data_IF_869343915888
#
_entry.id   IF_869343915888
#
_cell.length_a   1.000
_cell.length_b   1.000
_cell.length_c   1.000
_cell.angle_alpha   90.00
_cell.angle_beta   90.00
_cell.angle_gamma   90.00
#
_symmetry.space_group_name_H-M   'P 1'
#
loop_
_entity.id
_entity.type
_entity.pdbx_description
1 polymer ?
#
# COMPACT_ATOMS: atom_id res chain seq x y z
N UNK A 1 -14.07 15.47 -0.92
CA UNK A 1 -13.12 16.24 -0.41
C UNK A 1 -12.28 15.50 -0.19
N UNK A 2 -10.86 16.10 -0.42
CA UNK A 2 -9.65 14.54 0.05
C UNK A 2 -9.70 15.31 1.63
N UNK A 3 -9.70 13.98 2.30
CA UNK A 3 -9.68 13.50 3.40
C UNK A 3 -8.14 14.10 3.89
N UNK A 4 -8.08 15.50 4.87
CA UNK A 4 -7.19 15.82 5.60
C UNK A 4 -6.56 14.89 6.19
N UNK A 5 -5.60 14.99 5.95
CA UNK A 5 -4.68 14.13 6.88
C UNK A 5 -4.47 15.12 8.48
N UNK A 6 -4.90 13.56 9.54
CA UNK A 6 -4.98 14.62 10.52
C UNK A 6 -4.06 15.13 11.02
N UNK A 7 -3.22 15.94 11.11
CA UNK A 7 -2.06 16.75 11.14
C UNK A 7 -1.87 17.07 12.89
N UNK A 8 -2.51 16.81 13.51
CA UNK A 8 -2.43 16.63 15.09
C UNK A 8 -2.13 15.45 15.71
N UNK A 9 -0.92 15.70 16.89
CA UNK A 9 -0.10 15.16 17.34
C UNK A 9 -1.65 14.08 18.58
N UNK A 10 -1.43 12.76 18.19
CA UNK A 10 -2.18 12.19 19.35
C UNK A 10 -1.23 12.15 20.57
N UNK A 11 -1.13 13.33 21.27
CA UNK A 11 -0.56 13.51 22.56
C UNK A 11 -0.97 14.18 23.00
N UNK A 12 -2.05 14.43 24.47
CA UNK A 12 -1.76 15.41 25.11
C UNK A 12 -0.79 15.92 26.00
N UNK A 13 -0.15 16.52 26.17
CA UNK A 13 0.40 17.23 26.97
C UNK A 13 0.61 16.30 28.10
N UNK A 14 1.32 16.20 28.63
CA UNK A 14 1.75 15.39 29.85
C UNK A 14 0.96 16.31 31.46
N UNK A 15 0.00 16.05 32.72
CA UNK A 15 -0.39 16.85 33.45
C UNK A 15 1.23 17.45 33.62
N UNK A 16 1.38 18.28 33.68
CA UNK A 16 2.74 19.15 33.79
C UNK A 16 3.25 19.51 32.57
N UNK A 17 2.70 19.98 31.02
CA UNK A 17 2.94 20.86 30.30
C UNK A 17 4.42 20.53 29.56
N UNK A 18 5.08 18.92 30.45
CA UNK A 18 6.60 18.88 29.47
C UNK A 18 6.51 18.36 28.09
N UNK A 19 7.31 18.48 27.18
CA UNK A 19 7.06 18.04 26.23
C UNK A 19 7.77 16.68 26.32
N UNK A 20 7.28 15.58 25.28
CA UNK A 20 7.37 14.36 25.17
C UNK A 20 8.49 14.09 24.40
N UNK A 21 9.64 13.56 24.54
CA UNK A 21 10.51 13.05 23.83
C UNK A 21 10.57 11.69 22.96
N UNK A 22 9.85 12.00 21.67
CA UNK A 22 9.16 10.74 20.86
C UNK A 22 10.44 11.12 19.29
N UNK A 23 10.13 9.54 19.16
CA UNK A 23 10.79 9.32 17.50
C UNK A 23 10.16 8.73 16.67
N UNK A 24 9.19 8.87 15.56
CA UNK A 24 8.49 8.23 14.90
C UNK A 24 9.30 7.65 13.54
N UNK A 25 9.22 6.45 12.92
CA UNK A 25 10.15 6.02 11.89
C UNK A 25 8.57 5.22 10.99
N UNK A 26 8.37 6.09 10.18
CA UNK A 26 7.13 5.31 9.59
C UNK A 26 7.78 4.89 7.48
N UNK A 27 7.55 3.56 7.42
CA UNK A 27 7.76 2.57 6.11
C UNK A 27 6.63 2.95 4.95
N UNK A 28 6.81 4.07 4.62
CA UNK A 28 5.63 4.20 4.02
C UNK A 28 6.12 3.24 2.02
N UNK A 29 5.23 2.41 1.81
CA UNK A 29 5.29 1.83 0.46
C UNK A 29 3.89 2.24 -0.85
N UNK A 30 4.04 2.47 -1.56
CA UNK A 30 3.06 3.01 -2.80
C UNK A 30 3.52 1.81 -3.76
N UNK A 31 2.55 1.22 -3.75
CA UNK A 31 2.37 0.09 -4.97
C UNK A 31 1.88 0.31 -6.14
N UNK A 32 2.64 0.27 -7.49
CA UNK A 32 1.87 0.07 -8.59
C UNK A 32 2.00 -1.56 -9.41
N UNK A 33 0.49 -1.59 -9.59
CA UNK A 33 0.43 -3.21 -10.26
C UNK A 33 -0.68 -3.21 -11.35
N UNK A 34 -0.39 -3.56 -12.44
CA UNK A 34 -0.90 -3.87 -13.62
C UNK A 34 -1.29 -5.52 -13.56
N UNK A 35 -2.50 -6.14 -13.93
CA UNK A 35 -3.02 -7.31 -14.01
C UNK A 35 -3.59 -7.53 -15.45
N UNK A 36 -3.30 -8.75 -16.22
CA UNK A 36 -3.77 -8.69 -17.25
C UNK A 36 -5.19 -9.52 -17.33
N UNK A 37 -5.99 -9.84 -18.01
CA UNK A 37 -7.23 -10.53 -17.94
C UNK A 37 -7.39 -11.71 -17.26
N UNK A 38 -6.24 -12.31 -17.38
CA UNK A 38 -6.43 -13.76 -16.89
C UNK A 38 -5.68 -13.57 -15.60
N UNK A 39 -5.41 -12.05 -15.04
CA UNK A 39 -4.73 -12.68 -13.62
C UNK A 39 -3.46 -12.75 -12.92
N UNK A 40 -2.79 -12.24 -14.32
CA UNK A 40 -1.33 -12.54 -14.28
C UNK A 40 -1.04 -11.31 -14.16
N UNK A 41 0.23 -10.44 -13.16
CA UNK A 41 0.84 -9.29 -13.14
C UNK A 41 1.58 -9.69 -14.08
N UNK A 42 1.34 -8.42 -15.09
CA UNK A 42 2.10 -7.01 -16.41
C UNK A 42 3.52 -6.59 -16.00
N UNK A 43 2.78 -5.96 -15.26
CA UNK A 43 3.70 -4.36 -14.25
C UNK A 43 4.17 -4.84 -12.81
N UNK A 44 4.94 -4.42 -11.76
CA UNK A 44 4.54 -4.29 -10.26
C UNK A 44 5.98 -3.66 -9.93
N UNK A 45 5.70 -2.34 -9.12
CA UNK A 45 6.72 -1.78 -8.71
C UNK A 45 6.22 -1.08 -7.51
N UNK A 46 7.20 -0.92 -6.82
CA UNK A 46 6.98 0.04 -5.11
C UNK A 46 8.13 0.94 -5.23
N UNK A 47 7.31 2.69 -4.93
CA UNK A 47 7.87 3.43 -4.87
C UNK A 47 7.95 3.43 -2.66
N UNK A 48 8.94 3.27 -2.41
CA UNK A 48 8.87 3.63 -0.87
C UNK A 48 9.71 4.72 -0.13
N UNK A 49 9.36 5.41 0.94
CA UNK A 49 9.48 6.23 1.73
C UNK A 49 9.68 5.98 2.91
N UNK A 50 10.86 6.20 3.52
CA UNK A 50 11.52 5.79 5.05
C UNK A 50 11.26 7.37 5.32
N UNK A 51 10.21 7.71 6.55
CA UNK A 51 9.78 8.83 6.89
C UNK A 51 10.32 9.28 8.14
N UNK A 52 10.60 10.18 8.66
CA UNK A 52 11.32 10.49 10.04
C UNK A 52 10.09 11.48 10.64
N UNK A 53 9.43 11.22 12.05
CA UNK A 53 8.84 12.57 12.72
C UNK A 53 10.48 12.39 13.86
N UNK A 54 10.77 13.38 14.34
CA UNK A 54 11.75 14.10 15.50
C UNK A 54 11.18 14.89 16.36
N UNK A 55 10.96 14.24 17.68
CA UNK A 55 10.40 15.36 18.45
C UNK A 55 11.47 15.52 19.78
N UNK A 56 12.91 15.15 19.40
CA UNK A 56 13.77 15.17 20.35
C UNK A 56 14.56 16.38 20.98
N UNK A 57 14.75 16.76 21.90
CA UNK A 57 15.53 18.01 22.50
C UNK A 57 16.67 17.48 22.19
N UNK A 58 17.27 18.91 21.30
CA UNK A 58 18.63 18.78 20.80
C UNK A 58 19.06 18.50 19.79
N UNK A 59 18.27 17.61 19.28
CA UNK A 59 18.29 16.91 17.70
C UNK A 59 19.51 15.99 18.10
N UNK A 60 19.59 14.60 18.59
CA UNK A 60 20.69 13.88 18.76
C UNK A 60 20.80 13.19 17.74
N UNK A 61 22.08 12.43 17.40
CA UNK A 61 22.61 11.81 16.15
C UNK A 61 21.66 10.45 16.76
N UNK A 62 20.96 10.41 15.65
CA UNK A 62 20.00 8.97 15.32
C UNK A 62 20.77 7.61 14.51
N UNK A 63 20.84 6.75 14.73
CA UNK A 63 21.78 5.65 13.86
C UNK A 63 20.08 4.89 13.92
N UNK A 64 19.89 4.39 12.05
CA UNK A 64 18.78 3.92 11.71
C UNK A 64 19.02 2.58 10.80
N UNK A 65 19.32 1.48 11.22
CA UNK A 65 19.59 0.16 10.29
C UNK A 65 18.54 -0.24 9.86
N UNK A 66 18.86 -0.67 8.74
CA UNK A 66 17.95 -1.85 7.58
C UNK A 66 18.45 -2.95 7.50
N UNK A 67 17.96 -3.80 6.60
CA UNK A 67 18.39 -4.95 6.51
C UNK A 67 19.74 -5.47 6.11
N UNK A 68 20.55 -6.36 6.78
CA UNK A 68 22.05 -6.36 6.57
C UNK A 68 22.10 -6.88 5.53
N UNK A 69 21.37 -7.41 4.73
CA UNK A 69 20.84 -8.10 3.07
C UNK A 69 20.43 -7.25 2.10
N UNK A 70 20.37 -5.72 2.59
CA UNK A 70 19.80 -4.95 1.41
C UNK A 70 20.75 -4.51 0.67
N UNK A 71 20.74 -4.32 -0.51
CA UNK A 71 21.55 -4.22 -1.61
C UNK A 71 20.95 -3.21 -2.67
N UNK A 72 21.68 -2.11 -3.27
CA UNK A 72 21.03 -1.09 -4.04
C UNK A 72 21.83 -1.35 -5.73
N UNK A 73 20.97 -1.20 -6.82
CA UNK A 73 21.28 -1.32 -8.21
C UNK A 73 20.91 -2.80 -8.99
N UNK A 74 21.01 -2.29 -10.33
CA UNK A 74 20.53 -3.79 -11.03
C UNK A 74 21.66 -3.82 -11.12
N UNK A 75 22.44 -4.46 -10.36
CA UNK A 75 24.15 -4.84 -10.03
C UNK A 75 24.32 -6.79 -10.80
N UNK A 76 24.54 -7.26 -11.52
CA UNK A 76 24.94 -8.32 -11.79
C UNK A 76 25.91 -9.11 -11.30
N UNK A 77 25.37 -10.73 -9.88
CA UNK A 77 26.43 -10.80 -9.05
C UNK A 77 25.33 -12.40 -8.89
N UNK A 78 25.97 -13.41 -9.03
CA UNK A 78 25.78 -14.92 -9.40
C UNK A 78 24.13 -15.31 -8.70
N UNK A 79 23.17 -15.37 -10.21
CA UNK A 79 22.37 -15.92 -10.07
C UNK A 79 22.72 -17.92 -9.17
N UNK A 80 22.85 -17.70 -8.08
CA UNK A 80 23.08 -19.39 -7.97
C UNK A 80 22.86 -19.25 -6.05
N UNK A 81 21.98 -20.19 -6.10
CA UNK A 81 21.33 -21.13 -4.98
C UNK A 81 19.78 -20.54 -4.69
N UNK A 82 19.42 -21.77 -4.91
CA UNK A 82 17.91 -21.76 -4.09
C UNK A 82 18.35 -21.74 -2.82
N UNK A 83 18.56 -20.44 -2.14
CA UNK A 83 18.08 -19.96 -0.96
C UNK A 83 16.59 -19.75 -0.58
N UNK A 84 15.56 -20.92 -0.81
CA UNK A 84 14.65 -21.31 -0.65
C UNK A 84 14.61 -21.26 1.51
N UNK A 85 14.28 -20.02 2.20
CA UNK A 85 13.73 -20.42 3.64
C UNK A 85 13.20 -18.28 4.11
N UNK A 86 12.31 -18.02 4.15
CA UNK A 86 12.17 -17.51 5.22
C UNK A 86 12.71 -15.84 4.85
N UNK A 87 13.26 -15.49 4.17
CA UNK A 87 13.28 -13.94 4.09
C UNK A 87 14.17 -13.95 2.73
N UNK A 88 13.54 -13.50 1.38
CA UNK A 88 14.27 -12.84 0.51
C UNK A 88 15.29 -11.41 0.49
N UNK A 89 16.22 -11.65 -0.31
CA UNK A 89 17.05 -10.56 0.05
C UNK A 89 16.21 -9.16 -0.61
N UNK A 90 16.48 -7.80 0.12
CA UNK A 90 15.90 -7.08 -0.55
C UNK A 90 16.74 -6.08 -1.19
N UNK A 91 16.34 -5.77 -2.55
CA UNK A 91 17.41 -5.72 -3.42
C UNK A 91 16.02 -4.29 -4.51
N UNK A 92 16.87 -3.29 -3.71
CA UNK A 92 16.63 -1.89 -4.34
C UNK A 92 17.12 -1.51 -5.63
N UNK A 93 16.08 -1.15 -6.70
CA UNK A 93 16.51 -0.39 -8.08
C UNK A 93 18.14 0.85 -7.83
N UNK A 94 17.02 1.37 -7.05
CA UNK A 94 17.71 2.72 -6.77
C UNK A 94 16.76 3.20 -5.26
N UNK A 95 17.93 4.24 -4.68
CA UNK A 95 17.57 5.36 -3.47
C UNK A 95 18.46 6.76 -3.56
N UNK A 96 17.85 7.32 -2.73
CA UNK A 96 18.12 8.60 -2.24
C UNK A 96 18.12 8.89 -0.86
N UNK A 97 18.61 10.06 -0.63
CA UNK A 97 18.77 9.92 1.07
C UNK A 97 18.49 11.71 1.47
N UNK A 98 18.38 11.76 2.36
CA UNK A 98 18.38 13.17 2.64
C UNK A 98 19.52 13.77 3.06
N UNK A 99 19.61 15.15 2.53
CA UNK A 99 21.09 16.13 3.45
C UNK A 99 21.68 15.60 4.48
N UNK A 100 20.27 15.56 5.84
CA UNK A 100 21.19 14.95 6.94
C UNK A 100 21.87 13.83 7.27
N UNK A 101 21.64 12.80 6.20
CA UNK A 101 22.11 11.29 6.14
C UNK A 101 23.63 11.17 5.51
N UNK A 102 24.08 10.22 7.09
CA UNK A 102 25.61 10.39 6.60
C UNK A 102 25.79 8.29 6.60
N UNK A 103 26.56 8.65 5.43
CA UNK A 103 26.51 7.18 4.43
C UNK A 103 27.69 6.34 5.20
N UNK A 104 28.68 6.83 6.10
CA UNK A 104 30.10 6.16 6.64
C UNK A 104 29.67 4.79 6.61
N UNK A 105 28.68 3.93 7.56
CA UNK A 105 28.46 3.07 7.86
C UNK A 105 27.36 2.07 6.93
N UNK A 106 26.76 2.75 5.66
CA UNK A 106 25.43 2.34 5.11
C UNK A 106 26.39 1.17 4.38
N UNK A 107 27.29 1.10 4.34
CA UNK A 107 28.30 -0.16 3.17
C UNK A 107 28.77 -1.18 3.59
N UNK A 108 28.87 -0.98 5.04
CA UNK A 108 29.13 -1.96 6.45
C UNK A 108 28.09 -2.68 6.60
N UNK A 109 27.03 -1.95 7.28
CA UNK A 109 25.88 -2.75 8.37
C UNK A 109 24.61 -1.89 7.88
N UNK A 110 24.84 -1.65 6.82
CA UNK A 110 23.30 -0.70 6.11
C UNK A 110 22.70 -0.03 7.05
N UNK A 111 23.41 0.72 7.80
CA UNK A 111 22.99 1.43 9.11
C UNK A 111 23.10 3.56 8.49
N UNK A 112 21.88 4.18 8.60
CA UNK A 112 22.22 5.36 8.02
C UNK A 112 22.20 6.73 9.68
N UNK A 113 23.04 6.66 9.63
CA UNK A 113 23.57 7.62 10.42
C UNK A 113 22.93 9.31 10.57
N UNK A 114 21.83 10.03 11.32
CA UNK A 114 21.89 11.23 11.20
C UNK A 114 21.62 12.12 11.97
N UNK A 115 21.64 13.36 12.33
CA UNK A 115 21.22 14.39 13.01
C UNK A 115 19.57 15.14 12.26
N UNK A 116 18.42 14.60 13.13
CA UNK A 116 17.26 14.73 12.30
C UNK A 116 16.79 16.15 12.43
N UNK A 117 16.59 17.31 11.30
CA UNK A 117 15.55 18.06 11.25
C UNK A 117 14.53 17.99 12.82
N UNK A 118 13.79 19.07 13.08
CA UNK A 118 12.68 19.12 13.79
C UNK A 118 11.47 18.93 12.99
N UNK A 119 10.64 17.78 13.46
CA UNK A 119 9.40 17.37 12.65
C UNK A 119 9.65 16.45 11.60
N UNK A 120 8.87 16.42 10.92
CA UNK A 120 8.74 15.40 9.51
C UNK A 120 9.16 15.75 8.40
N UNK A 121 10.05 14.52 7.73
CA UNK A 121 11.20 14.87 7.18
C UNK A 121 11.20 13.16 6.23
N UNK A 122 11.89 12.95 4.97
CA UNK A 122 12.02 11.56 4.51
C UNK A 122 13.23 12.01 4.69
N UNK A 123 13.41 10.36 5.57
CA UNK A 123 15.32 10.03 5.50
C UNK A 123 15.41 9.36 4.24
N UNK A 124 15.12 8.44 3.65
CA UNK A 124 15.42 7.76 2.40
C UNK A 124 13.97 8.13 1.54
N UNK A 125 14.31 7.52 0.29
CA UNK A 125 13.19 7.28 -0.88
C UNK A 125 13.77 5.98 -2.02
N UNK A 126 13.14 5.18 -2.10
CA UNK A 126 13.71 3.86 -2.83
C UNK A 126 13.03 3.14 -3.66
N UNK A 127 13.19 2.79 -4.81
CA UNK A 127 12.27 2.01 -6.25
C UNK A 127 12.66 0.74 -5.69
N UNK A 128 11.87 0.05 -6.17
CA UNK A 128 11.68 -1.63 -6.48
C UNK A 128 11.59 -1.65 -7.34
N UNK A 129 11.50 -2.64 -8.40
CA UNK A 129 10.79 -3.54 -9.54
C UNK A 129 10.61 -4.96 -9.65
N UNK A 130 11.44 -5.74 -8.40
CA UNK A 130 11.58 -6.77 -8.37
C UNK A 130 9.69 -7.16 -8.43
N UNK A 131 10.12 -8.77 -8.50
CA UNK A 131 8.62 -9.29 -8.12
C UNK A 131 8.63 -9.40 -6.39
N UNK A 132 6.89 -8.89 -6.34
CA UNK A 132 6.46 -9.24 -5.17
C UNK A 132 5.04 -9.98 -5.16
N UNK A 133 4.50 -10.37 -4.07
CA UNK A 133 3.55 -11.04 -3.91
C UNK A 133 2.49 -9.96 -4.14
N UNK A 134 1.80 -9.90 -4.67
CA UNK A 134 0.73 -8.85 -4.64
C UNK A 134 -0.42 -8.73 -3.55
N UNK A 135 -1.00 -8.01 -2.73
CA UNK A 135 -1.53 -8.03 -1.75
C UNK A 135 -3.42 -9.00 -1.73
N UNK A 136 -3.63 -8.21 -3.30
CA UNK A 136 -4.71 -8.49 -3.61
C UNK A 136 -4.79 -9.29 -5.01
N UNK A 137 -5.69 -10.32 -5.05
CA UNK A 137 -6.03 -10.85 -6.44
C UNK A 137 -7.41 -9.87 -6.26
N UNK A 138 -7.69 -9.53 -8.16
CA UNK A 138 -9.04 -9.04 -8.23
C UNK A 138 -8.69 -9.89 -9.94
N UNK A 139 -10.67 -9.93 -9.56
CA UNK A 139 -11.05 -11.33 -10.81
C UNK A 139 -12.39 -10.53 -11.12
N UNK A 140 -12.26 -10.22 -12.30
CA UNK A 140 -13.55 -9.38 -13.04
C UNK A 140 -13.90 -10.58 -13.93
N UNK A 141 -15.22 -10.39 -14.03
CA UNK A 141 -15.82 -11.29 -15.30
C UNK A 141 -17.41 -10.79 -15.53
N UNK A 142 -17.29 -10.51 -16.93
CA UNK A 142 -18.78 -9.88 -17.86
C UNK A 142 -19.51 -11.22 -18.30
N UNK A 143 -20.29 -10.96 -17.93
CA UNK A 143 -21.47 -12.16 -18.87
C UNK A 143 -22.86 -11.29 -19.56
N UNK A 144 -22.91 -11.99 -20.43
CA UNK A 144 -23.77 -11.38 -21.10
C UNK A 144 -25.24 -11.94 -20.36
N UNK A 145 -26.78 -11.06 -20.35
CA UNK A 145 -27.69 -11.68 -19.93
C UNK A 145 -29.07 -11.29 -20.46
N UNK A 146 -28.69 -10.63 -21.71
CA UNK A 146 -29.95 -10.40 -22.91
C UNK A 146 -29.72 -9.17 -23.34
N UNK A 147 -30.03 -9.00 -24.42
CA UNK A 147 -29.60 -8.19 -25.62
C UNK A 147 -29.50 -6.50 -24.52
N UNK A 148 -30.16 -6.23 -23.94
CA UNK A 148 -30.01 -5.00 -22.44
C UNK A 148 -29.57 -5.18 -21.42
N UNK A 149 -28.69 -6.83 -21.15
CA UNK A 149 -28.36 -6.64 -19.79
C UNK A 149 -27.12 -7.09 -19.88
N UNK A 150 -26.28 -7.25 -19.09
CA UNK A 150 -25.29 -8.13 -18.65
C UNK A 150 -24.96 -7.86 -17.17
N UNK A 151 -24.52 -8.85 -16.54
CA UNK A 151 -23.55 -9.14 -15.11
C UNK A 151 -22.61 -9.26 -15.05
N UNK A 152 -21.80 -8.42 -14.11
CA UNK A 152 -20.51 -8.17 -13.65
C UNK A 152 -20.55 -8.93 -12.70
N UNK A 153 -19.62 -9.66 -12.36
CA UNK A 153 -18.66 -10.21 -11.33
C UNK A 153 -17.67 -10.23 -10.47
N UNK A 154 -17.35 -9.12 -9.96
CA UNK A 154 -16.14 -8.90 -9.49
C UNK A 154 -15.41 -10.02 -7.75
N UNK A 155 -14.80 -10.72 -8.24
CA UNK A 155 -14.12 -11.30 -6.65
C UNK A 155 -12.39 -10.58 -6.39
N UNK A 156 -12.31 -10.24 -5.21
CA UNK A 156 -11.14 -9.77 -4.08
C UNK A 156 -10.72 -10.74 -3.20
N UNK A 157 -9.60 -11.23 -3.67
CA UNK A 157 -8.91 -12.11 -2.32
C UNK A 157 -7.65 -11.56 -1.82
N UNK A 158 -7.78 -11.38 -0.49
CA UNK A 158 -6.79 -10.60 0.52
C UNK A 158 -5.56 -11.43 0.61
N UNK A 159 -4.16 -11.66 0.17
CA UNK A 159 -3.02 -12.56 -0.17
C UNK A 159 -2.16 -12.59 1.13
N UNK A 160 -2.41 -11.41 1.71
CA UNK A 160 -1.53 -11.56 3.23
C UNK A 160 -2.00 -12.88 4.33
N UNK A 161 -1.63 -12.33 5.91
CA UNK A 161 -1.63 -13.52 6.94
C UNK A 161 -2.61 -12.51 7.19
N UNK A 162 -3.56 -13.61 8.31
CA UNK A 162 -4.84 -13.20 8.96
C UNK A 162 -5.09 -12.78 10.39
N UNK A 163 -4.04 -12.05 10.11
CA UNK A 163 -3.93 -11.48 11.67
C UNK A 163 -3.52 -9.98 11.03
N UNK A 164 -3.00 -9.65 9.91
CA UNK A 164 -3.05 -8.32 9.12
C UNK A 164 -4.61 -7.93 8.62
N UNK A 165 -5.02 -6.75 8.90
CA UNK A 165 -6.07 -6.08 8.25
C UNK A 165 -5.84 -4.91 7.17
N UNK A 166 -6.40 -4.90 6.26
CA UNK A 166 -6.75 -3.38 5.51
C UNK A 166 -7.34 -2.56 5.62
N UNK A 167 -7.53 -1.44 5.17
CA UNK A 167 -8.78 -0.63 5.75
C UNK A 167 -8.84 0.34 4.39
N UNK A 168 -10.03 1.06 3.98
CA UNK A 168 -10.19 2.00 3.04
C UNK A 168 -10.24 1.36 1.58
N UNK A 169 -10.27 0.57 1.70
CA UNK A 169 -10.46 -0.23 0.49
C UNK A 169 -11.86 0.24 -0.52
N UNK A 170 -11.41 0.69 -1.70
CA UNK A 170 -12.51 1.51 -2.74
C UNK A 170 -12.25 0.17 -4.38
N UNK A 171 -12.85 -0.57 -4.55
CA UNK A 171 -12.74 -0.79 -6.06
C UNK A 171 -14.01 -0.52 -7.13
N UNK A 172 -13.26 0.46 -8.14
CA UNK A 172 -13.98 1.06 -9.29
C UNK A 172 -13.71 0.34 -10.40
N UNK A 173 -14.64 0.50 -11.74
CA UNK A 173 -14.82 -0.56 -12.92
C UNK A 173 -15.69 0.70 -13.25
N UNK A 174 -15.09 1.17 -14.78
CA UNK A 174 -15.88 2.15 -15.67
C UNK A 174 -16.90 1.09 -16.44
N UNK A 175 -18.01 1.61 -16.53
CA UNK A 175 -18.99 0.40 -17.57
C UNK A 175 -19.32 1.33 -19.03
N UNK A 176 -20.01 0.47 -19.52
CA UNK A 176 -20.63 1.03 -21.05
C UNK A 176 -20.92 2.15 -20.82
N UNK A 177 -21.17 3.29 -21.92
CA UNK A 177 -21.56 4.33 -21.89
C UNK A 177 -22.97 4.63 -21.91
N UNK A 178 -24.09 3.24 -21.90
CA UNK A 178 -25.37 3.39 -22.15
C UNK A 178 -25.72 2.91 -21.03
N UNK A 179 -25.10 2.53 -19.94
CA UNK A 179 -25.27 2.21 -18.69
C UNK A 179 -26.71 3.19 -17.95
N UNK A 180 -27.85 2.43 -18.80
CA UNK A 180 -28.93 3.39 -17.61
C UNK A 180 -28.66 2.73 -15.65
N UNK A 181 -28.75 1.82 -15.40
CA UNK A 181 -28.95 1.19 -13.76
C UNK A 181 -28.28 -0.25 -13.40
N UNK A 182 -27.58 0.49 -12.61
CA UNK A 182 -26.86 -1.08 -11.86
C UNK A 182 -27.21 -1.38 -10.43
N UNK A 183 -27.86 -2.58 -10.78
CA UNK A 183 -28.61 -3.36 -9.34
C UNK A 183 -27.37 -4.13 -8.66
N UNK A 184 -26.99 -4.05 -7.13
CA UNK A 184 -25.75 -4.85 -7.22
C UNK A 184 -26.38 -5.99 -5.75
N UNK A 185 -25.65 -6.82 -5.57
CA UNK A 185 -26.10 -7.98 -4.90
C UNK A 185 -24.54 -8.54 -4.18
N UNK A 186 -24.72 -8.15 -2.62
CA UNK A 186 -23.71 -8.79 -1.64
C UNK A 186 -23.80 -9.97 -1.35
N UNK A 187 -23.09 -10.54 -0.73
CA UNK A 187 -22.98 -12.17 0.04
C UNK A 187 -23.72 -11.72 1.01
N UNK A 188 -24.36 -12.46 1.53
CA UNK A 188 -25.39 -12.27 3.09
C UNK A 188 -24.22 -12.57 4.02
N UNK A 189 -24.32 -11.60 4.97
CA UNK A 189 -23.06 -11.30 6.49
C UNK A 189 -22.13 -10.33 5.48
N UNK A 190 -22.35 -9.64 4.70
CA UNK A 190 -21.27 -8.68 3.92
C UNK A 190 -21.76 -7.65 5.17
N UNK A 191 -20.79 -7.00 6.15
CA UNK A 191 -20.65 -6.01 7.28
C UNK A 191 -20.13 -4.49 6.62
N UNK A 192 -20.23 -3.81 6.77
CA UNK A 192 -18.73 -2.86 6.31
C UNK A 192 -19.19 -2.32 5.01
N UNK A 193 -19.56 -2.82 3.54
CA UNK A 193 -19.53 -2.75 2.57
C UNK A 193 -20.64 -1.98 1.93
N UNK A 194 -20.21 -1.59 0.78
CA UNK A 194 -21.20 -0.32 0.76
C UNK A 194 -21.03 0.09 -1.11
N UNK A 195 -22.12 -0.09 -1.93
CA UNK A 195 -21.99 0.12 -3.08
C UNK A 195 -22.78 1.23 -4.23
N UNK A 196 -22.21 1.89 -5.33
CA UNK A 196 -22.88 2.59 -5.80
C UNK A 196 -22.83 2.95 -7.24
N UNK A 197 -23.64 3.01 -7.82
CA UNK A 197 -23.10 3.97 -9.54
C UNK A 197 -23.32 5.27 -9.74
N UNK A 198 -22.09 5.45 -10.10
CA UNK A 198 -21.85 7.05 -10.64
C UNK A 198 -22.46 7.23 -11.96
N UNK A 199 -23.45 7.25 -12.55
CA UNK A 199 -24.19 7.49 -13.36
C UNK A 199 -23.90 8.87 -14.36
N UNK A 200 -23.13 10.08 -13.42
CA UNK A 200 -22.29 10.97 -14.37
C UNK A 200 -20.77 10.39 -15.01
N UNK A 201 -20.49 9.51 -14.60
CA UNK A 201 -19.35 9.03 -14.84
C UNK A 201 -19.16 7.53 -15.72
N UNK A 202 -20.04 6.70 -15.67
CA UNK A 202 -20.73 5.61 -15.56
C UNK A 202 -19.58 4.74 -15.25
N UNK A 203 -20.03 4.61 -13.83
CA UNK A 203 -18.88 4.07 -13.16
C UNK A 203 -19.69 3.24 -11.46
N UNK A 204 -19.34 1.75 -11.59
CA UNK A 204 -19.38 0.91 -10.45
C UNK A 204 -18.83 1.33 -9.35
N UNK A 205 -18.82 1.33 -8.03
CA UNK A 205 -18.26 1.87 -7.07
C UNK A 205 -18.14 0.81 -5.96
N UNK A 206 -17.13 0.50 -5.19
CA UNK A 206 -17.72 -1.04 -4.23
C UNK A 206 -16.66 -0.63 -3.43
N UNK A 207 -17.46 -0.07 -1.89
CA UNK A 207 -16.29 0.15 -0.79
C UNK A 207 -16.47 -0.92 0.32
N UNK A 208 -14.99 -1.15 0.87
CA UNK A 208 -14.94 -2.30 2.19
C UNK A 208 -14.36 -1.16 3.23
N UNK A 209 -15.32 -1.42 4.19
CA UNK A 209 -14.31 -0.63 5.17
C UNK A 209 -13.07 -1.03 5.94
N UNK A 210 -13.15 -2.39 5.57
CA UNK A 210 -12.05 -3.70 6.77
C UNK A 210 -12.06 -4.69 5.67
N UNK A 211 -11.03 -5.27 5.55
CA UNK A 211 -10.76 -6.94 5.05
C UNK A 211 -9.74 -7.57 6.36
N UNK A 212 -9.68 -8.84 6.34
CA UNK A 212 -8.84 -9.36 6.65
C UNK A 212 -8.02 -10.19 5.52
N UNK A 213 -7.06 -10.04 5.84
CA UNK A 213 -5.79 -11.03 5.09
C UNK A 213 -6.14 -12.33 5.00
N UNK A 214 -6.29 -13.39 3.90
CA UNK A 214 -6.75 -14.95 3.83
C UNK A 214 -8.38 -14.57 3.84
N UNK A 215 -8.90 -13.97 3.42
CA UNK A 215 -10.68 -13.34 2.94
C UNK A 215 -11.08 -13.60 1.85
N UNK A 216 -12.09 -13.93 1.42
CA UNK A 216 -12.40 -13.75 -0.01
C UNK A 216 -13.55 -12.78 0.21
N UNK A 217 -14.10 -11.71 -0.86
CA UNK A 217 -15.30 -11.15 -0.91
C UNK A 217 -15.94 -11.02 -2.62
N UNK A 218 -16.78 -11.53 -2.86
CA UNK A 218 -17.40 -11.10 -3.98
C UNK A 218 -18.71 -10.26 -3.95
N UNK A 219 -18.86 -9.47 -5.35
CA UNK A 219 -20.15 -7.90 -5.45
C UNK A 219 -20.43 -8.83 -6.97
N UNK A 220 -21.81 -8.97 -6.83
CA UNK A 220 -22.28 -9.48 -8.67
C UNK A 220 -23.35 -7.87 -8.42
N UNK A 221 -23.07 -7.30 -9.57
CA UNK A 221 -23.61 -6.08 -10.31
C UNK A 221 -24.62 -6.45 -11.40
N UNK A 222 -25.56 -6.51 -11.21
CA UNK A 222 -26.65 -6.61 -12.76
C UNK A 222 -27.10 -5.16 -13.67
N UNK A 223 -26.21 -5.02 -15.05
CA UNK A 223 -26.25 -3.80 -15.57
C UNK A 223 -27.66 -3.80 -16.56
N UNK A 224 -28.61 -2.91 -16.72
CA UNK A 224 -29.36 -2.82 -17.51
C UNK A 224 -29.05 -1.23 -18.32
N UNK A 225 -29.00 -1.18 -19.40
CA UNK A 225 -28.95 -0.87 -20.66
C UNK A 225 -29.78 0.05 -21.65
N UNK A 226 -29.53 1.32 -22.08
CA UNK A 226 -30.52 2.08 -22.93
C UNK A 226 -30.57 1.57 -24.31
N UNK A 227 -29.21 0.63 -24.84
CA UNK A 227 -29.60 0.25 -26.44
C UNK A 227 -28.99 -1.04 -26.25
N UNK A 228 -29.16 -1.84 -27.70
CA UNK A 228 -28.29 -3.06 -27.32
C UNK A 228 -26.79 -2.85 -27.72
N UNK A 229 -25.98 -3.84 -26.92
CA UNK A 229 -24.92 -3.76 -27.22
C UNK A 229 -24.94 -4.31 -28.79
N UNK A 230 -23.68 -3.53 -29.87
CA UNK A 230 -23.56 -3.65 -30.99
C UNK A 230 -21.62 -4.15 -31.04
N UNK A 231 -21.39 -4.39 -29.74
CA UNK A 231 -19.81 -4.65 -29.41
C UNK A 231 -19.98 -5.76 -28.20
N UNK A 232 -18.09 -5.83 -28.11
CA UNK A 232 -17.89 -6.47 -27.11
C UNK A 232 -18.08 -5.65 -25.81
N UNK A 233 -19.02 -6.32 -24.75
CA UNK A 233 -19.25 -5.13 -23.63
C UNK A 233 -18.10 -4.85 -22.53
N UNK A 234 -16.87 -6.06 -22.73
CA UNK A 234 -15.30 -6.03 -21.83
C UNK A 234 -14.95 -5.01 -22.39
N UNK A 235 -14.89 -5.30 -23.63
CA UNK A 235 -13.50 -3.55 -24.75
C UNK A 235 -14.41 -2.42 -24.42
N UNK A 236 -15.99 -2.24 -24.16
CA UNK A 236 -16.53 -0.70 -23.60
C UNK A 236 -16.72 -0.67 -22.24
N UNK A 237 -15.99 -1.30 -21.36
CA UNK A 237 -15.89 -1.45 -19.86
C UNK A 237 -14.19 -0.80 -19.62
N UNK A 238 -14.18 -0.52 -18.78
CA UNK A 238 -13.12 -0.19 -18.09
C UNK A 238 -11.90 -0.93 -17.44
N UNK A 239 -10.86 -0.94 -17.21
CA UNK A 239 -10.12 -2.10 -16.35
C UNK A 239 -10.62 -1.77 -14.81
N UNK A 240 -10.71 -2.81 -14.07
CA UNK A 240 -11.04 -2.62 -12.53
C UNK A 240 -9.61 -1.53 -12.02
N UNK A 241 -9.96 -0.59 -11.23
CA UNK A 241 -9.11 0.11 -10.73
C UNK A 241 -9.03 -0.43 -8.60
N UNK A 242 -8.34 -0.39 -8.35
CA UNK A 242 -8.23 -0.39 -6.38
C UNK A 242 -7.70 0.08 -6.21
N UNK A 243 -8.14 1.29 -4.69
CA UNK A 243 -7.21 1.37 -3.71
C UNK A 243 -7.30 0.88 -2.02
N UNK A 244 -6.47 0.91 -1.85
CA UNK A 244 -6.41 0.23 -0.19
C UNK A 244 -5.18 0.71 0.72
N UNK A 245 -5.02 0.75 2.10
CA UNK A 245 -4.30 0.82 2.66
C UNK A 245 -4.00 -0.15 3.47
N UNK A 246 -2.83 -0.90 3.82
CA UNK A 246 -2.67 -1.83 4.71
C UNK A 246 -1.75 -1.56 6.04
N UNK A 247 -1.92 -1.25 6.61
CA UNK A 247 -1.27 -0.57 8.29
C UNK A 247 -0.13 -2.26 8.51
N UNK A 248 0.77 -1.75 9.28
CA UNK A 248 1.75 -2.63 9.93
C UNK A 248 2.46 -3.91 9.01
N UNK A 249 2.42 -3.51 7.74
CA UNK A 249 2.45 -4.49 6.20
C UNK A 249 3.33 -3.38 5.63
N UNK A 250 4.02 -4.41 4.91
CA UNK A 250 4.94 -4.06 4.00
C UNK A 250 5.20 -5.00 2.81
N UNK A 251 5.54 -5.05 1.50
CA UNK A 251 5.90 -5.55 0.12
C UNK A 251 6.85 -6.01 -0.07
N UNK A 252 7.96 -4.78 0.32
CA UNK A 252 9.29 -5.09 -0.25
C UNK A 252 10.17 -5.72 1.05
N UNK A 253 9.60 -6.61 2.12
CA UNK A 253 10.34 -6.53 3.09
C UNK A 253 11.82 -5.88 3.89
N UNK A 254 11.49 -5.09 3.89
CA UNK A 254 12.09 -3.73 3.95
C UNK A 254 11.68 -3.56 5.28
N UNK A 255 12.78 -3.65 6.37
CA UNK A 255 12.64 -4.06 8.06
C UNK A 255 13.59 -3.29 8.50
N UNK A 256 13.31 -1.94 9.21
CA UNK A 256 13.82 -1.55 10.53
C UNK A 256 14.54 -2.45 11.53
N UNK A 257 16.17 -2.81 11.80
CA UNK A 257 16.12 -3.89 12.43
C UNK A 257 16.68 -3.04 14.10
N UNK A 258 17.18 -1.74 13.79
CA UNK A 258 17.25 -1.06 15.04
C UNK A 258 17.05 0.50 14.34
N UNK A 259 16.61 1.10 15.95
CA UNK A 259 16.63 2.39 16.24
C UNK A 259 17.20 2.92 17.36
N UNK A 260 18.62 3.65 17.27
CA UNK A 260 19.21 4.23 17.67
C UNK A 260 19.12 5.30 18.36
N UNK A 261 18.89 6.16 19.35
CA UNK A 261 19.52 7.45 19.93
C UNK A 261 20.67 7.44 20.65
N UNK A 262 21.31 8.17 20.07
CA UNK A 262 23.26 8.43 20.58
C UNK A 262 23.40 9.40 21.93
N UNK A 263 22.56 10.37 22.00
CA UNK A 263 22.46 10.96 23.36
C UNK A 263 21.94 10.07 24.73
N UNK A 264 23.06 9.89 25.32
CA UNK A 264 22.27 9.29 26.37
C UNK A 264 21.36 10.14 27.32
N UNK A 265 19.71 9.70 27.43
CA UNK A 265 19.29 10.82 28.20
C UNK A 265 19.16 10.26 29.97
N UNK A 266 19.30 10.94 30.69
CA UNK A 266 19.53 10.39 32.16
C UNK A 266 18.29 9.33 32.66
N UNK A 267 17.20 9.63 33.23
CA UNK A 267 16.32 9.18 33.81
C UNK A 267 15.34 8.88 32.91
N UNK A 268 14.90 9.50 32.17
CA UNK A 268 13.86 9.41 30.69
C UNK A 268 14.48 9.20 29.48
N UNK A 269 14.29 7.93 29.18
CA UNK A 269 14.20 7.91 27.79
C UNK A 269 12.89 8.18 26.73
N UNK A 270 13.63 8.35 25.78
CA UNK A 270 12.85 8.74 24.41
C UNK A 270 11.96 7.32 23.61
N UNK A 271 10.44 8.05 23.77
CA UNK A 271 9.86 7.03 23.07
C UNK A 271 10.05 6.88 21.50
N UNK A 272 9.75 5.36 21.00
CA UNK A 272 10.63 4.73 19.88
C UNK A 272 9.67 4.00 19.05
N UNK A 273 8.93 4.71 17.98
CA UNK A 273 7.65 4.16 17.34
C UNK A 273 8.35 3.93 15.81
N UNK A 274 7.68 2.19 15.27
CA UNK A 274 8.29 2.10 14.51
C UNK A 274 6.90 1.05 13.58
N UNK A 275 6.61 1.68 12.45
CA UNK A 275 5.29 1.38 11.35
C UNK A 275 5.53 1.26 10.12
N UNK A 276 4.53 0.21 9.41
CA UNK A 276 4.86 -0.01 8.17
C UNK A 276 3.53 0.31 7.83
N UNK A 277 3.02 0.95 6.18
CA UNK A 277 2.38 1.39 5.68
C UNK A 277 2.53 0.87 4.18
N UNK A 278 1.79 0.24 3.47
CA UNK A 278 1.15 0.20 2.25
C UNK A 278 0.06 0.39 1.77
N UNK A 279 0.22 1.25 0.66
CA UNK A 279 -0.62 1.89 -0.27
C UNK A 279 -0.97 1.87 -1.64
N UNK A 280 -2.12 1.40 -2.22
CA UNK A 280 -2.36 1.65 -3.58
C UNK A 280 -1.53 2.83 -4.28
N UNK A 281 -0.94 2.78 -5.36
CA UNK A 281 -1.01 4.27 -6.29
C UNK A 281 -1.44 3.49 -7.24
N UNK A 282 -1.33 2.84 -8.42
CA UNK A 282 -1.86 2.61 -9.29
C UNK A 282 -1.88 0.65 -9.46
N UNK A 283 -3.10 0.54 -8.94
CA UNK A 283 -3.71 -0.69 -8.91
C UNK A 283 -4.52 -1.66 -9.45
N UNK A 284 -4.36 -1.89 -11.05
CA UNK A 284 -5.46 -1.90 -11.82
C UNK A 284 -5.49 -3.67 -12.49
N UNK A 285 -6.26 -3.76 -12.73
CA UNK A 285 -6.86 -5.01 -13.72
C UNK A 285 -7.09 -4.86 -14.96
N UNK A 286 -7.16 -5.41 -15.58
CA UNK A 286 -7.57 -5.47 -17.34
C UNK A 286 -8.74 -6.71 -17.54
N UNK A 287 -9.60 -6.58 -18.10
CA UNK A 287 -10.92 -7.26 -18.33
C UNK A 287 -10.52 -7.62 -20.29
#
# INVERSE_FOLDING_TARGET
>A
MPGIAVTKSVVATEPGGRRREEIFVDIIEKISITFSSSGYILTSEIDGTIQMKSYLTGNPEIRLALNEDLSIGRGQGPVSGYRSSSGGAVILDDCNFHESVRLDNFDTNRTLSLIPPDGEFPVMNYRMTQAFKAPFRINALIEEAGSLKAEVLLKLSAEFASSITANTIKVQMPLPKYTTRVSFELEPGSTGQTTDFREANKKLEWSLKKINGGSEHTLRAKLTFSQESHGNISKESGPVSMTFTIPMYNVSQLQVKYLQIVKKFGTHEPYRWVRYVTQANSYVARI
#
